data_IF_932193282523
#
_entry.id   IF_932193282523
#
_cell.length_a   1.000
_cell.length_b   1.000
_cell.length_c   1.000
_cell.angle_alpha   90.00
_cell.angle_beta   90.00
_cell.angle_gamma   90.00
#
_symmetry.space_group_name_H-M   'P 1'
#
loop_
_entity.id
_entity.type
_entity.pdbx_description
1 polymer ?
#
# COMPACT_ATOMS: atom_id res chain seq x y z
N UNK A 1 -6.56 -3.90 12.82
CA UNK A 1 -6.05 -2.61 13.78
C UNK A 1 -6.07 -1.50 12.63
N UNK A 2 -6.18 -1.41 11.52
CA UNK A 2 -5.52 -0.66 10.22
C UNK A 2 -6.94 0.08 10.71
N UNK A 3 -8.13 -0.23 9.93
CA UNK A 3 -9.46 0.11 9.84
C UNK A 3 -10.11 0.78 11.33
N UNK A 4 -9.86 0.37 12.44
CA UNK A 4 -10.10 1.41 13.73
C UNK A 4 -9.14 2.66 13.96
N UNK A 5 -8.13 2.89 13.84
CA UNK A 5 -7.07 4.00 13.33
C UNK A 5 -7.46 4.42 12.47
N UNK A 6 -7.78 4.19 10.95
CA UNK A 6 -8.09 4.90 10.17
C UNK A 6 -9.16 5.91 10.20
N UNK A 7 -10.58 5.16 10.58
CA UNK A 7 -11.76 5.74 10.37
C UNK A 7 -11.26 6.77 12.18
N UNK A 8 -10.78 6.39 12.98
CA UNK A 8 -10.75 7.13 14.04
C UNK A 8 -9.84 8.50 13.26
N UNK A 9 -8.88 8.32 12.42
CA UNK A 9 -8.06 9.64 11.62
C UNK A 9 -9.14 10.45 11.43
N UNK A 10 -10.05 10.38 10.58
CA UNK A 10 -10.79 10.49 9.63
C UNK A 10 -12.48 11.11 10.71
N UNK A 11 -12.86 10.41 11.84
CA UNK A 11 -13.71 11.18 12.24
C UNK A 11 -13.20 11.90 13.53
N UNK A 12 -11.92 12.30 13.67
CA UNK A 12 -11.75 12.76 14.86
C UNK A 12 -11.58 12.44 16.30
N UNK A 13 -11.40 13.04 17.26
CA UNK A 13 -10.91 12.70 18.89
C UNK A 13 -12.60 12.24 19.17
N UNK A 14 -12.98 11.45 18.66
CA UNK A 14 -14.31 11.30 19.57
C UNK A 14 -14.19 10.27 20.07
N UNK A 15 -14.68 10.54 21.60
CA UNK A 15 -14.00 9.42 22.29
C UNK A 15 -15.56 8.06 22.55
N UNK A 16 -16.84 8.76 22.05
CA UNK A 16 -17.72 7.61 22.00
C UNK A 16 -17.54 6.85 20.92
N UNK A 17 -16.77 7.09 20.14
CA UNK A 17 -16.90 6.04 18.78
C UNK A 17 -14.86 4.58 18.83
N UNK A 18 -14.22 5.68 20.10
CA UNK A 18 -13.30 4.69 20.55
C UNK A 18 -13.25 3.21 21.15
N UNK A 19 -14.25 2.79 21.96
CA UNK A 19 -15.02 1.62 22.52
C UNK A 19 -15.11 0.33 21.42
N UNK A 20 -15.98 1.08 20.58
CA UNK A 20 -16.86 0.50 19.29
C UNK A 20 -15.32 0.00 18.51
N UNK A 21 -14.63 0.97 17.68
CA UNK A 21 -13.82 0.51 16.64
C UNK A 21 -12.45 -0.02 17.94
N UNK A 22 -12.35 0.03 18.70
CA UNK A 22 -11.28 -0.87 19.78
C UNK A 22 -12.02 -2.49 19.74
N UNK A 23 -12.97 -2.78 19.82
CA UNK A 23 -14.00 -3.55 20.12
C UNK A 23 -13.77 -4.61 18.96
N UNK A 24 -13.87 -3.75 17.43
CA UNK A 24 -13.54 -4.44 15.95
C UNK A 24 -12.35 -5.04 15.59
N UNK A 25 -11.61 -4.07 16.23
CA UNK A 25 -10.45 -4.12 16.13
C UNK A 25 -9.79 -5.39 16.92
N UNK A 26 -9.92 -5.69 18.07
CA UNK A 26 -9.94 -6.87 19.25
C UNK A 26 -10.61 -8.33 18.65
N UNK A 27 -11.49 -7.90 18.17
CA UNK A 27 -12.68 -9.10 18.18
C UNK A 27 -12.02 -10.09 16.70
N UNK A 28 -11.16 -8.73 15.68
CA UNK A 28 -10.31 -9.73 14.47
C UNK A 28 -9.26 -9.92 15.13
N UNK A 29 -8.94 -9.45 15.85
CA UNK A 29 -7.11 -9.85 15.87
C UNK A 29 -7.31 -11.17 16.78
N UNK A 30 -8.68 -11.07 17.52
CA UNK A 30 -8.93 -12.78 18.31
C UNK A 30 -9.51 -13.50 17.30
N UNK A 31 -9.62 -13.39 16.61
CA UNK A 31 -9.93 -14.25 15.42
C UNK A 31 -9.21 -14.61 14.28
N UNK A 32 -7.93 -14.04 14.47
CA UNK A 32 -6.29 -14.26 13.33
C UNK A 32 -5.87 -14.74 14.28
N UNK A 33 -5.47 -14.58 15.58
CA UNK A 33 -4.61 -15.08 16.40
C UNK A 33 -4.48 -16.34 16.61
N UNK A 34 -5.77 -16.91 16.55
CA UNK A 34 -6.16 -18.85 16.87
C UNK A 34 -5.44 -19.33 15.96
N UNK A 35 -4.68 -19.20 15.15
CA UNK A 35 -4.57 -19.65 13.72
C UNK A 35 -3.03 -19.62 13.15
N UNK A 36 -1.94 -18.92 13.48
CA UNK A 36 -0.70 -19.29 13.66
C UNK A 36 -0.15 -19.39 14.81
N UNK A 37 0.74 -20.62 14.36
CA UNK A 37 2.10 -20.53 15.16
C UNK A 37 3.03 -19.83 14.08
N UNK A 38 3.76 -19.01 14.86
CA UNK A 38 5.18 -18.71 14.52
C UNK A 38 5.86 -19.67 13.41
N UNK A 39 6.31 -19.36 12.30
CA UNK A 39 7.20 -20.07 12.11
C UNK A 39 8.43 -19.90 12.37
N UNK A 40 9.01 -20.98 12.34
CA UNK A 40 10.34 -20.92 12.91
C UNK A 40 11.20 -19.94 12.47
N UNK A 41 11.37 -19.41 11.45
CA UNK A 41 11.95 -18.46 10.58
C UNK A 41 11.51 -16.97 11.77
N UNK A 42 9.74 -16.65 11.50
CA UNK A 42 9.66 -15.68 12.25
C UNK A 42 10.16 -15.63 13.84
N UNK A 43 9.84 -16.66 14.25
CA UNK A 43 10.92 -17.01 15.68
C UNK A 43 12.40 -16.19 15.85
N UNK A 44 13.09 -16.20 14.63
CA UNK A 44 14.81 -16.50 14.40
C UNK A 44 15.03 -14.73 14.42
N UNK A 45 13.88 -14.13 13.68
CA UNK A 45 13.73 -12.88 13.26
C UNK A 45 13.08 -11.74 14.51
N UNK A 46 11.99 -12.53 15.20
CA UNK A 46 11.74 -11.64 16.74
C UNK A 46 12.96 -11.58 17.66
N UNK A 47 13.82 -12.87 18.21
CA UNK A 47 15.22 -12.85 18.47
C UNK A 47 15.95 -12.24 17.98
N UNK A 48 16.58 -11.93 16.98
CA UNK A 48 16.96 -10.95 16.45
C UNK A 48 16.96 -9.08 16.53
N UNK A 49 15.39 -9.20 16.72
CA UNK A 49 14.81 -7.32 16.44
C UNK A 49 14.78 -7.22 18.26
N UNK A 50 15.01 -8.53 19.35
CA UNK A 50 15.14 -8.33 20.46
C UNK A 50 16.14 -7.77 20.50
N UNK A 51 17.07 -8.60 20.37
CA UNK A 51 18.36 -8.26 20.85
C UNK A 51 18.93 -7.26 20.29
N UNK A 52 18.30 -6.28 19.32
CA UNK A 52 18.50 -5.35 18.58
C UNK A 52 18.16 -4.20 19.41
N UNK A 53 16.89 -4.37 19.87
CA UNK A 53 16.33 -3.51 20.81
C UNK A 53 16.99 -2.78 22.42
N UNK A 54 17.56 -4.21 22.42
CA UNK A 54 18.69 -4.45 23.60
C UNK A 54 19.97 -3.96 23.84
N UNK A 55 20.13 -4.11 22.60
CA UNK A 55 21.40 -3.08 22.32
C UNK A 55 21.35 -1.63 22.05
N UNK A 56 19.90 -0.85 21.92
CA UNK A 56 19.87 0.34 21.90
C UNK A 56 20.00 0.59 20.31
N UNK A 57 18.89 1.02 19.36
CA UNK A 57 18.77 0.99 18.17
C UNK A 57 19.26 2.50 17.58
N UNK A 58 20.20 2.98 16.96
CA UNK A 58 19.99 4.17 16.68
C UNK A 58 19.30 5.00 16.08
N UNK A 59 18.88 6.22 16.63
CA UNK A 59 18.31 7.33 15.92
C UNK A 59 18.28 7.31 14.26
N UNK A 60 17.41 6.56 13.44
CA UNK A 60 17.90 6.67 12.21
C UNK A 60 17.41 7.70 11.50
N UNK A 61 18.58 7.78 10.33
CA UNK A 61 18.40 9.41 9.58
C UNK A 61 17.51 9.14 8.40
N UNK A 62 16.52 9.77 7.61
CA UNK A 62 15.72 9.94 6.41
C UNK A 62 16.80 10.18 5.14
N UNK A 63 16.73 9.26 4.43
CA UNK A 63 17.91 9.47 3.54
C UNK A 63 17.02 8.99 2.31
N UNK A 64 16.39 9.50 1.46
CA UNK A 64 15.62 9.17 0.05
C UNK A 64 16.52 8.17 -0.99
N UNK A 65 17.45 8.69 -0.63
CA UNK A 65 19.04 7.44 -2.17
C UNK A 65 18.91 6.53 -0.86
N UNK A 66 19.29 6.24 0.17
CA UNK A 66 19.35 5.25 0.85
C UNK A 66 17.35 3.95 0.36
N UNK A 67 16.92 4.77 0.71
CA UNK A 67 15.79 4.32 0.73
C UNK A 67 15.30 3.56 -1.09
N UNK A 68 15.81 4.24 -2.26
CA UNK A 68 16.17 3.66 -3.21
C UNK A 68 16.77 2.24 -3.21
N UNK A 69 17.96 2.40 -2.67
CA UNK A 69 19.00 1.61 -2.18
C UNK A 69 18.50 0.38 -1.69
N UNK A 70 17.80 0.01 -0.65
CA UNK A 70 17.06 -0.86 0.32
C UNK A 70 16.15 -1.11 -0.75
N UNK A 71 14.78 -0.15 -0.88
CA UNK A 71 13.94 -0.39 -2.16
C UNK A 71 14.31 -1.81 -3.65
N UNK A 72 15.60 -1.55 -3.66
CA UNK A 72 16.05 -2.27 -4.84
C UNK A 72 17.02 -3.68 -4.46
N UNK A 73 16.92 -3.84 -3.16
CA UNK A 73 17.75 -4.66 -2.55
C UNK A 73 16.01 -5.33 -2.23
N UNK A 74 14.89 -5.07 -1.22
CA UNK A 74 13.89 -5.68 -1.69
C UNK A 74 13.34 -6.36 -3.22
N UNK A 75 13.16 -5.35 -3.53
CA UNK A 75 12.65 -6.11 -4.84
C UNK A 75 13.46 -7.22 -5.30
N UNK A 76 14.59 -7.36 -5.17
CA UNK A 76 15.53 -8.49 -5.89
C UNK A 76 15.73 -9.60 -4.68
N UNK A 77 15.47 -9.29 -3.79
CA UNK A 77 15.24 -10.84 -2.42
C UNK A 77 14.07 -11.40 -2.52
N UNK A 78 14.61 -12.43 -2.42
CA UNK A 78 12.94 -13.64 -2.22
C UNK A 78 12.27 -13.25 -0.74
N UNK A 79 11.20 -13.47 -0.90
CA UNK A 79 10.33 -13.21 0.84
C UNK A 79 10.73 -13.37 2.04
N UNK A 80 11.50 -15.11 2.08
CA UNK A 80 11.71 -15.36 3.08
C UNK A 80 13.34 -14.92 3.41
N UNK A 81 14.18 -14.58 2.62
CA UNK A 81 15.41 -13.57 2.74
C UNK A 81 15.39 -11.83 3.29
N UNK A 82 14.14 -11.77 3.05
CA UNK A 82 13.88 -10.50 3.40
C UNK A 82 14.04 -9.74 4.81
N UNK A 83 13.90 -10.09 6.06
CA UNK A 83 14.19 -10.55 7.25
C UNK A 83 15.29 -9.55 7.62
N UNK A 84 16.67 -10.39 7.30
CA UNK A 84 17.92 -9.88 7.24
C UNK A 84 18.42 -8.73 6.52
N UNK A 85 17.71 -8.90 5.52
CA UNK A 85 17.90 -7.13 4.97
C UNK A 85 17.14 -6.05 5.72
N UNK A 86 15.85 -5.96 5.99
CA UNK A 86 15.32 -5.25 6.58
C UNK A 86 16.07 -4.80 8.20
N UNK A 87 16.09 -5.72 8.68
CA UNK A 87 16.96 -5.64 9.88
C UNK A 87 18.16 -5.47 9.78
N UNK A 88 19.42 -5.37 8.81
CA UNK A 88 20.49 -4.62 8.62
C UNK A 88 20.11 -3.18 7.74
N UNK A 89 19.68 -3.11 7.40
CA UNK A 89 19.04 -1.62 6.73
C UNK A 89 19.06 -0.75 8.42
N UNK A 90 18.34 -1.17 9.45
CA UNK A 90 17.92 -0.17 10.43
C UNK A 90 19.00 -0.73 11.64
N UNK A 91 19.85 -1.14 11.61
CA UNK A 91 21.33 -1.58 12.04
C UNK A 91 22.05 -0.43 11.16
N UNK A 92 22.07 0.15 9.58
CA UNK A 92 22.78 0.99 9.15
C UNK A 92 22.08 2.34 9.25
N UNK A 93 21.12 2.50 10.55
CA UNK A 93 20.59 4.22 10.84
C UNK A 93 19.88 4.20 9.72
N UNK A 94 19.00 3.63 9.43
CA UNK A 94 18.24 4.35 8.38
C UNK A 94 16.51 4.61 9.03
N UNK A 95 16.01 5.16 9.21
CA UNK A 95 14.90 5.34 9.58
C UNK A 95 13.83 4.14 9.32
N UNK A 96 13.12 4.41 10.36
CA UNK A 96 12.53 2.88 10.08
C UNK A 96 11.19 3.55 9.07
N UNK A 97 10.82 5.19 9.09
CA UNK A 97 9.79 5.23 8.15
C UNK A 97 10.17 5.53 7.06
N UNK A 98 11.72 5.69 6.57
CA UNK A 98 12.18 5.42 5.43
C UNK A 98 12.01 3.56 5.00
N UNK A 99 12.55 2.80 5.99
CA UNK A 99 12.68 1.00 5.72
C UNK A 99 10.73 1.28 5.35
N UNK A 100 9.90 1.33 5.66
CA UNK A 100 8.44 1.26 5.29
C UNK A 100 8.63 1.74 4.38
N UNK A 101 8.84 2.90 3.88
CA UNK A 101 8.17 4.11 2.75
C UNK A 101 9.41 2.81 0.93
N UNK A 102 10.91 2.42 1.71
CA UNK A 102 10.92 1.35 0.66
C UNK A 102 10.12 0.60 0.81
N UNK A 103 9.48 -0.84 1.47
CA UNK A 103 8.98 -1.51 1.20
C UNK A 103 7.41 -0.77 0.31
N UNK A 104 7.00 0.11 0.93
CA UNK A 104 5.60 0.90 0.47
C UNK A 104 5.78 1.04 -0.98
N UNK A 105 7.08 1.69 -1.70
CA UNK A 105 7.09 1.91 -3.15
C UNK A 105 7.50 0.61 -3.96
N UNK A 106 8.25 -0.64 -3.20
CA UNK A 106 8.24 -1.83 -4.26
C UNK A 106 6.99 -2.43 -4.04
N UNK A 107 6.47 -2.73 -3.18
CA UNK A 107 4.76 -2.91 -3.33
C UNK A 107 3.91 -2.95 -4.11
N UNK A 108 3.85 -1.26 -4.16
CA UNK A 108 3.44 -0.33 -5.44
C UNK A 108 3.84 -0.71 -6.85
N UNK A 109 5.52 -1.05 -6.90
CA UNK A 109 5.56 -0.60 -8.63
C UNK A 109 5.26 -2.47 -8.68
N UNK A 110 5.10 -3.88 -7.64
CA UNK A 110 5.35 -4.61 -8.11
C UNK A 110 3.45 -5.07 -8.58
N UNK A 111 2.34 -4.44 -7.69
CA UNK A 111 1.38 -4.03 -7.74
C UNK A 111 1.13 -3.58 -9.50
N UNK A 112 1.70 -2.42 -9.81
CA UNK A 112 1.30 -1.75 -11.36
C UNK A 112 1.80 -3.30 -12.10
N UNK A 113 2.63 -3.92 -11.68
CA UNK A 113 3.42 -4.42 -13.29
C UNK A 113 2.79 -6.19 -12.49
N UNK A 114 1.22 -6.34 -11.93
CA UNK A 114 1.28 -7.43 -11.55
C UNK A 114 -0.57 -7.73 -12.29
N UNK A 115 -0.59 -8.50 -13.54
CA UNK A 115 -1.80 -8.80 -14.11
C UNK A 115 -2.67 -9.61 -13.30
N UNK A 116 -3.88 -9.09 -13.21
CA UNK A 116 -5.07 -9.40 -13.22
C UNK A 116 -5.95 -10.31 -14.04
N UNK A 117 -6.59 -11.82 -13.24
CA UNK A 117 -7.15 -12.15 -14.09
C UNK A 117 -8.56 -11.10 -14.34
N UNK A 118 -9.06 -10.76 -15.52
CA UNK A 118 -10.56 -10.16 -15.62
C UNK A 118 -11.68 -10.82 -15.56
N UNK A 119 -11.63 -11.82 -15.41
CA UNK A 119 -12.75 -12.88 -15.07
C UNK A 119 -12.98 -12.96 -13.62
N UNK A 120 -11.96 -12.87 -12.86
CA UNK A 120 -12.19 -12.77 -11.32
C UNK A 120 -11.76 -11.54 -10.66
N UNK A 121 -13.11 -11.35 -10.35
CA UNK A 121 -13.41 -9.64 -9.61
C UNK A 121 -12.51 -9.61 -8.34
N UNK A 122 -12.47 -10.66 -7.31
CA UNK A 122 -11.43 -11.15 -6.33
C UNK A 122 -10.11 -10.75 -7.02
N UNK A 123 -9.56 -10.99 -7.72
CA UNK A 123 -8.49 -10.96 -8.06
C UNK A 123 -7.08 -10.17 -7.50
N UNK A 124 -7.44 -8.95 -7.63
CA UNK A 124 -6.88 -7.96 -7.01
C UNK A 124 -7.00 -7.89 -5.62
N UNK A 125 -7.82 -8.40 -4.72
CA UNK A 125 -8.09 -8.00 -3.54
C UNK A 125 -7.05 -8.21 -2.82
N UNK A 126 -5.84 -9.39 -2.84
CA UNK A 126 -4.54 -9.91 -2.10
C UNK A 126 -3.74 -9.02 -2.36
N UNK A 127 -3.68 -8.81 -3.38
CA UNK A 127 -2.04 -7.17 -3.70
C UNK A 127 -2.75 -5.87 -2.91
N UNK A 128 -4.30 -5.22 -2.57
CA UNK A 128 -4.62 -4.56 -2.58
C UNK A 128 -4.51 -4.26 -1.21
N UNK A 129 -4.79 -5.84 -0.30
CA UNK A 129 -4.54 -5.69 1.14
C UNK A 129 -2.89 -5.57 1.56
N UNK A 130 -1.93 -5.91 0.41
CA UNK A 130 -0.29 -5.92 0.54
C UNK A 130 -0.21 -4.20 0.81
N UNK A 131 -0.30 -3.41 -0.28
CA UNK A 131 -0.65 -1.90 -0.10
C UNK A 131 -1.23 -1.32 1.07
N UNK A 132 -2.54 -1.72 1.15
CA UNK A 132 -3.12 -1.20 2.07
C UNK A 132 -2.69 -1.59 3.76
N UNK A 133 -1.87 -2.45 3.72
CA UNK A 133 -1.49 -3.17 4.98
C UNK A 133 -0.44 -2.18 5.23
N UNK A 134 0.63 -2.00 4.10
CA UNK A 134 1.77 -1.08 4.33
C UNK A 134 1.31 0.09 4.69
N UNK A 135 1.13 0.92 4.18
CA UNK A 135 0.06 2.34 4.46
C UNK A 135 -0.43 2.05 5.85
N UNK A 136 -0.92 1.30 6.55
CA UNK A 136 -1.22 0.76 7.85
C UNK A 136 -0.07 0.62 8.86
N UNK A 137 0.91 -0.24 8.57
CA UNK A 137 2.44 -0.11 9.60
C UNK A 137 2.71 1.72 9.29
N UNK A 138 2.55 2.05 8.03
CA UNK A 138 3.25 3.86 8.54
C UNK A 138 2.07 4.91 8.86
N UNK A 139 0.79 4.40 8.91
CA UNK A 139 0.02 5.33 9.80
C UNK A 139 0.22 4.77 11.41
N UNK A 140 0.32 3.70 11.66
CA UNK A 140 0.86 3.09 13.33
C UNK A 140 2.37 3.79 13.66
N UNK A 141 3.77 3.83 12.97
CA UNK A 141 4.81 4.42 12.88
C UNK A 141 4.66 5.78 13.30
N UNK A 142 3.76 6.63 12.85
CA UNK A 142 3.57 8.18 12.54
C UNK A 142 3.01 8.34 14.31
N UNK A 143 2.18 7.65 15.08
CA UNK A 143 1.45 7.57 15.94
C UNK A 143 2.33 7.04 17.27
N UNK A 144 3.37 5.40 17.23
CA UNK A 144 4.65 4.98 18.07
C UNK A 144 5.53 5.81 18.91
N UNK A 145 4.64 5.51 19.84
CA UNK A 145 5.36 6.55 21.65
C UNK A 145 6.81 5.54 21.81
N UNK A 146 6.85 4.64 21.67
CA UNK A 146 8.39 4.22 21.57
C UNK A 146 9.24 3.54 20.74
N UNK A 147 10.59 3.82 20.29
CA UNK A 147 11.42 3.31 19.55
C UNK A 147 11.40 1.67 18.65
N UNK A 148 10.96 1.11 20.21
CA UNK A 148 10.93 -0.39 20.25
C UNK A 148 9.96 -0.55 19.36
N UNK A 149 8.47 0.08 19.60
CA UNK A 149 7.72 -0.16 19.19
C UNK A 149 7.55 0.34 17.37
N UNK A 150 8.02 1.51 16.89
CA UNK A 150 8.38 1.81 16.00
C UNK A 150 9.62 0.91 15.19
N UNK A 151 10.34 0.20 15.16
CA UNK A 151 11.24 -1.31 14.72
C UNK A 151 10.22 -2.10 14.50
N UNK A 152 9.35 -2.36 15.55
CA UNK A 152 8.82 -4.13 15.31
C UNK A 152 7.62 -3.52 14.30
N UNK A 153 6.93 -2.26 13.85
CA UNK A 153 5.93 -2.35 12.91
C UNK A 153 6.54 -1.93 11.71
N UNK A 154 7.89 -1.64 11.57
CA UNK A 154 8.66 -1.21 10.25
C UNK A 154 9.16 -2.66 9.94
N UNK A 155 9.49 -4.17 10.57
CA UNK A 155 9.72 -5.33 10.33
C UNK A 155 8.11 -6.11 9.53
N UNK A 156 7.07 -5.28 10.51
CA UNK A 156 5.67 -5.91 10.57
C UNK A 156 5.37 -5.60 8.76
N UNK A 157 5.80 -4.90 8.11
CA UNK A 157 5.49 -3.99 7.37
C UNK A 157 5.50 -5.02 5.43
N UNK A 158 6.57 -6.11 5.88
CA UNK A 158 6.60 -6.97 4.42
C UNK A 158 6.18 -7.67 4.16
N UNK A 159 5.26 -8.32 6.01
CA UNK A 159 4.63 -9.38 6.41
C UNK A 159 3.15 -10.20 5.40
N UNK A 160 2.94 -9.33 4.64
CA UNK A 160 1.49 -9.51 3.82
C UNK A 160 1.84 -10.74 3.21
N UNK A 161 0.83 -11.70 3.60
CA UNK A 161 0.87 -12.85 3.10
C UNK A 161 0.25 -12.55 1.76
N UNK A 162 0.07 -11.34 0.96
CA UNK A 162 -0.47 -11.74 -0.22
C UNK A 162 0.54 -10.86 -1.34
N UNK A 163 1.38 -10.32 -0.39
CA UNK A 163 3.12 -9.93 -1.59
C UNK A 163 3.26 -10.92 -1.98
N UNK A 164 3.15 -12.21 -2.38
CA UNK A 164 3.78 -13.10 -2.93
C UNK A 164 2.95 -13.78 -4.10
N UNK A 165 1.21 -13.18 -4.30
CA UNK A 165 0.53 -12.78 -5.46
C UNK A 165 1.40 -11.80 -6.18
N UNK A 166 2.44 -10.76 -5.50
CA UNK A 166 2.96 -9.91 -6.32
C UNK A 166 3.92 -9.75 -7.92
N UNK A 167 3.69 -9.24 -8.43
CA UNK A 167 4.43 -9.36 -9.79
C UNK A 167 6.15 -9.49 -8.97
N UNK A 168 7.13 -10.11 -9.89
CA UNK A 168 8.42 -10.09 -9.43
C UNK A 168 9.26 -8.92 -10.11
N UNK A 169 9.64 -7.78 -9.99
CA UNK A 169 10.41 -6.53 -10.08
C UNK A 169 12.27 -6.90 -10.02
N UNK A 170 12.75 -6.26 -11.12
CA UNK A 170 14.02 -6.74 -11.11
C UNK A 170 14.72 -5.46 -10.08
N UNK A 171 14.21 -3.98 -9.81
CA UNK A 171 14.53 -3.21 -9.56
C UNK A 171 13.63 -2.15 -9.32
N UNK A 172 13.29 -0.84 -8.47
CA UNK A 172 12.84 0.15 -8.48
C UNK A 172 13.20 1.11 -9.40
N UNK A 173 12.43 1.67 -10.39
CA UNK A 173 12.48 2.22 -11.36
C UNK A 173 11.60 3.80 -11.00
N UNK A 174 11.62 4.74 -11.45
CA UNK A 174 11.43 6.23 -11.30
C UNK A 174 11.06 6.62 -13.08
N UNK A 175 9.27 5.99 -12.95
CA UNK A 175 8.66 6.06 -14.35
C UNK A 175 8.72 7.41 -15.21
N UNK A 176 9.19 7.35 -16.66
CA UNK A 176 9.27 8.99 -17.50
C UNK A 176 7.72 9.45 -17.08
N UNK A 177 8.06 10.33 -17.71
CA UNK A 177 6.81 11.58 -17.92
C UNK A 177 6.52 12.10 -18.94
N UNK A 178 4.94 12.14 -19.56
CA UNK A 178 4.39 12.12 -20.76
C UNK A 178 3.28 13.11 -20.46
N UNK A 179 3.28 14.21 -20.85
CA UNK A 179 2.58 15.19 -21.13
C UNK A 179 0.86 14.59 -21.63
N UNK A 180 0.84 13.86 -22.30
CA UNK A 180 -0.77 13.25 -22.54
C UNK A 180 -1.21 12.40 -21.51
N UNK A 181 0.01 12.26 -20.23
CA UNK A 181 -0.58 11.02 -19.46
C UNK A 181 -2.04 11.22 -18.98
N UNK A 182 -2.67 12.17 -18.58
CA UNK A 182 -3.67 12.72 -18.06
C UNK A 182 -4.96 12.37 -19.04
N UNK A 183 -5.03 12.23 -20.66
CA UNK A 183 -6.13 12.12 -21.20
C UNK A 183 -5.75 10.49 -21.30
N UNK A 184 -5.17 9.75 -21.65
CA UNK A 184 -4.74 8.94 -21.73
C UNK A 184 -4.94 7.51 -20.69
N UNK A 185 -4.26 8.14 -19.47
CA UNK A 185 -5.50 7.75 -17.81
C UNK A 185 -6.78 7.89 -17.97
N UNK A 186 -7.55 8.97 -18.13
CA UNK A 186 -8.93 9.16 -18.64
C UNK A 186 -9.41 8.17 -19.54
N UNK A 187 -9.02 7.60 -20.45
CA UNK A 187 -9.33 7.04 -21.58
C UNK A 187 -9.33 5.75 -21.16
N UNK A 188 -8.35 5.37 -20.44
CA UNK A 188 -8.18 3.66 -20.09
C UNK A 188 -9.00 3.71 -18.51
N UNK A 189 -9.31 4.66 -17.37
CA UNK A 189 -10.53 4.27 -16.97
C UNK A 189 -11.62 3.87 -17.22
N UNK A 190 -12.44 4.81 -18.55
CA UNK A 190 -13.17 4.77 -18.89
C UNK A 190 -13.51 3.68 -19.77
N UNK A 191 -12.59 2.76 -20.48
CA UNK A 191 -12.32 1.64 -21.32
C UNK A 191 -12.37 0.58 -20.14
N UNK A 192 -12.15 0.69 -18.90
CA UNK A 192 -11.54 -0.03 -17.60
C UNK A 192 -10.64 -1.45 -18.04
N UNK A 193 -9.21 -0.49 -18.76
CA UNK A 193 -7.77 -1.55 -19.03
C UNK A 193 -7.14 -1.01 -17.67
N UNK A 194 -6.86 -2.09 -16.59
CA UNK A 194 -6.05 -1.89 -15.52
C UNK A 194 -4.76 -1.32 -16.01
N UNK A 195 -4.51 -2.30 -17.58
CA UNK A 195 -2.58 -2.42 -17.77
C UNK A 195 -2.69 -0.87 -18.19
N UNK A 196 -3.08 -0.68 -18.98
CA UNK A 196 -3.27 1.02 -19.67
C UNK A 196 -3.48 1.91 -18.31
N UNK A 197 -4.43 1.66 -17.61
CA UNK A 197 -4.68 3.00 -16.65
C UNK A 197 -3.48 3.05 -15.59
N UNK A 198 -2.53 1.91 -14.93
CA UNK A 198 -1.42 1.48 -14.77
C UNK A 198 -0.17 2.46 -15.24
N UNK A 199 -0.38 2.04 -16.73
CA UNK A 199 0.76 2.98 -17.56
C UNK A 199 0.99 4.75 -17.81
N UNK A 200 -0.43 4.88 -18.14
CA UNK A 200 -0.69 6.29 -17.93
C UNK A 200 -0.43 6.83 -16.88
N UNK A 201 -1.19 6.06 -15.75
CA UNK A 201 -1.05 7.14 -14.31
C UNK A 201 0.77 6.84 -13.61
N UNK A 202 1.30 6.12 -14.36
CA UNK A 202 2.81 6.01 -13.94
C UNK A 202 3.44 7.08 -14.33
N UNK A 203 3.39 7.77 -15.67
CA UNK A 203 3.78 8.72 -16.01
C UNK A 203 3.56 10.07 -16.10
N UNK A 204 2.02 10.18 -15.42
CA UNK A 204 1.89 11.35 -14.61
C UNK A 204 3.11 12.13 -14.03
N UNK A 205 3.11 13.63 -14.69
CA UNK A 205 4.01 14.59 -14.32
C UNK A 205 4.45 14.97 -12.47
N UNK A 206 5.00 14.14 -11.93
CA UNK A 206 4.49 14.19 -10.12
C UNK A 206 4.52 15.66 -9.45
N UNK A 207 5.41 16.25 -10.04
CA UNK A 207 6.05 17.63 -9.93
C UNK A 207 4.73 18.97 -9.93
N UNK A 208 4.12 18.26 -10.93
CA UNK A 208 3.06 19.33 -11.65
C UNK A 208 1.75 19.15 -10.19
N UNK A 209 1.48 20.09 -9.85
CA UNK A 209 0.43 20.03 -8.78
C UNK A 209 -1.21 19.77 -9.67
N UNK A 210 -1.11 20.47 -10.79
CA UNK A 210 -2.44 20.51 -11.30
C UNK A 210 -2.58 18.57 -11.66
N UNK A 211 -1.61 18.58 -12.79
CA UNK A 211 -1.51 17.26 -13.17
C UNK A 211 -1.78 16.10 -11.82
N UNK A 212 -1.40 16.16 -11.44
CA UNK A 212 -1.57 15.37 -10.31
C UNK A 212 -2.66 15.48 -9.74
N UNK A 213 -3.62 16.68 -9.09
CA UNK A 213 -4.82 16.99 -9.06
C UNK A 213 -6.02 16.02 -9.99
N UNK A 214 -5.87 16.35 -11.36
CA UNK A 214 -6.62 16.20 -12.27
C UNK A 214 -6.41 14.75 -12.26
N UNK A 215 -5.40 13.61 -11.82
CA UNK A 215 -4.99 12.80 -11.80
C UNK A 215 -5.95 11.61 -11.08
N UNK A 216 -5.68 11.96 -9.73
CA UNK A 216 -6.45 12.09 -8.63
C UNK A 216 -7.60 11.53 -8.75
N UNK A 217 -8.34 13.18 -9.03
CA UNK A 217 -9.60 13.33 -9.59
C UNK A 217 -10.25 11.99 -10.64
N UNK A 218 -9.54 11.76 -11.09
CA UNK A 218 -9.97 10.90 -12.02
C UNK A 218 -10.22 9.31 -11.41
N UNK A 219 -8.87 8.99 -10.83
CA UNK A 219 -9.22 7.89 -10.18
C UNK A 219 -9.79 7.58 -8.91
N UNK A 220 -10.43 8.70 -8.05
CA UNK A 220 -11.03 8.86 -7.26
C UNK A 220 -12.75 8.27 -7.89
N UNK A 221 -13.19 9.26 -9.01
CA UNK A 221 -14.25 8.99 -9.65
C UNK A 221 -14.39 7.10 -9.97
N UNK A 222 -13.42 7.02 -10.90
CA UNK A 222 -13.59 5.83 -11.44
C UNK A 222 -14.06 4.51 -9.98
N UNK A 223 -12.73 4.96 -8.92
CA UNK A 223 -12.68 3.58 -7.96
C UNK A 223 -14.02 3.79 -6.70
N UNK A 224 -14.82 5.19 -6.75
CA UNK A 224 -16.57 5.13 -6.33
C UNK A 224 -17.34 4.40 -6.78
N UNK A 225 -17.30 3.61 -8.11
CA UNK A 225 -18.14 3.17 -9.10
C UNK A 225 -18.07 1.83 -8.72
N UNK A 226 -17.12 1.43 -7.91
CA UNK A 226 -16.64 0.01 -7.12
C UNK A 226 -17.89 -0.29 -6.25
N UNK A 227 -18.79 -1.26 -6.58
CA UNK A 227 -19.94 -1.87 -6.08
C UNK A 227 -19.30 -3.39 -5.87
N UNK A 228 -18.60 -3.91 -6.48
CA UNK A 228 -18.43 -5.43 -6.14
C UNK A 228 -17.62 -5.36 -4.96
N UNK A 229 -16.51 -4.78 -5.38
CA UNK A 229 -15.41 -5.15 -3.70
C UNK A 229 -16.12 -4.24 -2.76
N UNK A 230 -17.06 -4.06 -2.42
CA UNK A 230 -17.31 -3.57 -1.42
C UNK A 230 -16.19 -2.54 -0.48
N UNK A 231 -16.33 -1.17 -1.39
CA UNK A 231 -15.24 -0.12 -0.82
C UNK A 231 -13.54 -0.65 -1.01
N UNK A 232 -13.10 -1.98 -1.64
CA UNK A 232 -11.59 -1.90 -1.36
C UNK A 232 -10.87 -0.92 -2.73
N UNK A 233 -11.60 -0.84 -4.18
CA UNK A 233 -11.02 0.19 -4.97
C UNK A 233 -10.82 1.87 -3.89
N UNK A 234 -11.68 2.03 -3.42
CA UNK A 234 -11.48 3.19 -2.68
C UNK A 234 -11.17 3.41 -1.69
N UNK A 235 -10.98 2.48 -0.49
CA UNK A 235 -10.16 2.37 0.38
C UNK A 235 -8.32 2.41 -0.04
N UNK A 236 -8.49 1.59 -1.39
CA UNK A 236 -6.67 1.43 -1.65
C UNK A 236 -6.72 2.47 -2.11
N UNK A 237 -7.23 3.43 -2.97
CA UNK A 237 -7.02 4.62 -3.42
C UNK A 237 -6.61 5.84 -2.43
N UNK A 238 -7.23 5.74 -1.38
CA UNK A 238 -6.85 6.79 -0.51
C UNK A 238 -5.52 6.19 0.59
N UNK A 239 -5.32 4.90 0.96
CA UNK A 239 -4.39 4.52 0.74
C UNK A 239 -3.08 4.81 0.41
N UNK A 240 -3.35 4.74 -0.85
CA UNK A 240 -2.15 5.14 -2.00
C UNK A 240 -1.97 6.67 -2.08
N UNK A 241 -3.42 7.57 -2.17
CA UNK A 241 -3.04 9.07 -2.40
C UNK A 241 -2.14 9.36 -1.06
N UNK A 242 -2.59 8.91 0.15
CA UNK A 242 -1.85 9.37 1.75
C UNK A 242 -0.50 8.70 1.27
N UNK A 243 -0.32 7.92 0.83
CA UNK A 243 1.40 7.78 0.59
C UNK A 243 1.88 8.31 -0.40
N UNK A 244 1.37 8.49 -1.44
CA UNK A 244 1.85 9.75 -2.39
C UNK A 244 2.13 10.56 -2.03
N UNK A 245 1.31 11.47 -1.49
CA UNK A 245 1.20 12.60 -0.33
C UNK A 245 2.25 13.08 0.31
N UNK A 246 2.52 12.01 0.82
CA UNK A 246 3.81 11.91 2.06
C UNK A 246 4.86 11.50 1.47
N UNK A 247 5.15 11.33 0.49
CA UNK A 247 6.72 10.72 -0.16
C UNK A 247 7.12 11.62 -1.17
N UNK A 248 8.10 12.37 -1.05
CA UNK A 248 9.15 13.17 -1.41
C UNK A 248 9.80 12.23 -2.16
N UNK A 249 10.00 11.11 -2.59
CA UNK A 249 10.66 10.01 -3.05
C UNK A 249 9.95 9.91 -4.73
N UNK A 250 11.24 10.15 -5.93
CA UNK A 250 10.65 10.69 -7.32
C UNK A 250 9.98 8.88 -7.62
N UNK A 251 9.97 7.88 -7.61
CA UNK A 251 9.20 6.34 -7.71
C UNK A 251 7.72 7.04 -7.15
N UNK A 252 7.38 7.60 -6.55
CA UNK A 252 5.83 8.26 -5.95
C UNK A 252 5.04 7.62 -6.62
N UNK A 253 5.12 8.01 -8.45
CA UNK A 253 3.76 7.44 -9.40
C UNK A 253 3.86 6.38 -9.22
N UNK A 254 4.32 5.32 -8.46
CA UNK A 254 4.20 4.12 -8.67
C UNK A 254 2.52 4.06 -7.82
N UNK A 255 2.30 4.97 -6.43
CA UNK A 255 1.09 4.47 -5.74
C UNK A 255 -0.46 5.39 -6.54
N UNK A 256 0.32 5.98 -7.54
CA UNK A 256 -0.80 6.54 -8.12
C UNK A 256 -0.73 5.77 -9.37
N UNK A 257 -0.21 5.20 -10.09
CA UNK A 257 -0.65 3.72 -10.66
C UNK A 257 -1.11 2.63 -10.36
N UNK A 258 -0.53 2.58 -9.18
CA UNK A 258 -1.42 1.22 -8.21
C UNK A 258 -3.19 1.62 -8.12
N UNK A 259 -3.62 2.51 -8.08
CA UNK A 259 -4.59 3.07 -7.44
C UNK A 259 -5.48 3.07 -8.96
N UNK A 260 -4.94 3.80 -10.18
CA UNK A 260 -5.53 3.47 -11.03
C UNK A 260 -5.84 2.32 -11.75
N UNK A 261 -5.04 1.11 -11.87
CA UNK A 261 -5.28 -0.46 -11.87
C UNK A 261 -6.46 -0.39 -11.60
N UNK A 262 -6.38 -0.11 -9.93
CA UNK A 262 -7.83 -1.17 -9.02
C UNK A 262 -8.83 -0.18 -9.65
N UNK A 263 -8.73 1.45 -9.86
CA UNK A 263 -10.24 1.34 -10.23
C UNK A 263 -10.37 0.99 -11.66
N UNK A 264 -9.59 1.26 -12.29
CA UNK A 264 -10.00 0.41 -13.99
C UNK A 264 -10.75 -0.66 -13.88
N UNK A 265 -9.63 -1.40 -13.15
CA UNK A 265 -10.28 -3.44 -12.99
C UNK A 265 -11.89 -3.34 -12.12
N UNK A 266 -12.21 -2.20 -11.16
CA UNK A 266 -13.47 -2.01 -10.80
C UNK A 266 -14.86 -1.54 -11.76
N UNK A 267 -14.40 -0.57 -12.55
CA UNK A 267 -14.75 -0.08 -13.33
C UNK A 267 -15.27 -1.25 -14.79
N UNK A 268 -14.29 -2.38 -15.08
CA UNK A 268 -14.54 -3.16 -16.13
C UNK A 268 -15.23 -4.26 -15.59
N UNK A 269 -15.62 -4.86 -14.44
CA UNK A 269 -16.34 -5.90 -13.76
C UNK A 269 -17.67 -5.60 -13.78
N UNK A 270 -18.23 -6.55 -14.41
CA UNK A 270 -19.59 -6.76 -14.74
C UNK A 270 -20.19 -6.49 -13.10
N UNK A 271 -21.21 -5.62 -13.00
CA UNK A 271 -22.16 -5.01 -11.53
C UNK A 271 -23.20 -5.27 -11.92
N UNK A 272 -23.70 -6.74 -11.58
CA UNK A 272 -24.87 -6.69 -11.65
C UNK A 272 -25.92 -5.58 -10.98
N UNK A 273 -25.37 -6.04 -9.67
CA UNK A 273 -26.33 -4.48 -8.87
C UNK A 273 -26.30 -3.59 -9.03
N UNK A 274 -25.35 -2.57 -9.56
CA UNK A 274 -25.32 -1.34 -9.83
C UNK A 274 -26.13 -1.14 -11.43
N UNK A 275 -26.29 -2.13 -12.01
CA UNK A 275 -27.02 -2.00 -13.26
C UNK A 275 -28.39 -2.25 -13.17
N UNK A 276 -28.55 -2.99 -12.54
CA UNK A 276 -30.18 -3.33 -11.66
C UNK A 276 -30.75 -1.93 -10.81
N UNK A 277 -29.66 -1.49 -9.97
CA UNK A 277 -30.20 -0.03 -9.36
C UNK A 277 -30.12 1.10 -10.31
N UNK A 278 -29.19 1.46 -11.36
CA UNK A 278 -29.69 2.51 -12.36
C UNK A 278 -30.87 1.71 -12.89
N UNK A 279 -31.20 0.08 -13.69
CA UNK A 279 -32.60 0.21 -14.29
C UNK A 279 -33.76 0.40 -13.38
N UNK A 280 -33.75 0.57 -12.23
CA UNK A 280 -34.97 1.00 -10.95
C UNK A 280 -35.11 2.46 -10.90
N UNK A 281 -33.83 3.46 -11.35
CA UNK A 281 -33.80 4.43 -10.94
C UNK A 281 -34.48 5.66 -12.28
N UNK A 282 -34.48 4.82 -13.31
CA UNK A 282 -34.61 5.35 -14.83
C UNK A 282 -36.26 4.72 -14.94
#
# INVERSE_FOLDING_TARGET
LVYPAQLRAWLGDDAELDPVLFRAAARYAGNHLQSTELSESRRADAAALAEMVDAGIPDGEHDLERVSVVATGIARTAPHDLAPLLLGSLQDELAPEDLVLAVALVTAARFADTSFDADDPVSPVGPIHACTGTNAVRRCLERARSDDLRFELALCAPDSPTARRLARIGELTVPPFDDGAIDDLRAALDDGDPDAAAEAASAVPTEDAAAVTAAWSAVATAAVTDQWMVTHAVKHTVAMHEDFHQSAHPARAWFLATAARTAAHATAVDQPLARRARELLD
#
